data_IF_453162097569
#
_entry.id   IF_453162097569
#
_cell.length_a   1.000
_cell.length_b   1.000
_cell.length_c   1.000
_cell.angle_alpha   90.00
_cell.angle_beta   90.00
_cell.angle_gamma   90.00
#
_symmetry.space_group_name_H-M   'P 1'
#
loop_
_entity.id
_entity.type
_entity.pdbx_description
1 polymer ?
#
# COMPACT_ATOMS: atom_id res chain seq x y z
N UNK A 1 -16.96 66.81 -5.81
CA UNK A 1 -16.11 66.71 -4.97
C UNK A 1 -16.41 66.85 -3.66
N UNK A 2 -16.39 65.48 -2.89
CA UNK A 2 -15.68 64.04 -2.92
C UNK A 2 -16.18 63.57 -1.87
N UNK A 3 -16.46 62.08 -1.67
CA UNK A 3 -16.36 61.37 -1.06
C UNK A 3 -17.08 61.67 0.80
N UNK A 4 -17.82 60.06 1.72
CA UNK A 4 -17.23 58.65 1.43
C UNK A 4 -18.34 58.14 1.68
N UNK A 5 -18.42 56.89 1.16
CA UNK A 5 -19.38 55.75 1.95
C UNK A 5 -18.86 55.08 3.31
N UNK A 6 -19.69 55.19 3.77
CA UNK A 6 -19.58 53.94 5.07
C UNK A 6 -20.31 52.77 4.91
N UNK A 7 -19.34 52.03 4.28
CA UNK A 7 -19.73 50.33 3.84
C UNK A 7 -20.18 49.64 4.96
N UNK A 8 -21.38 48.88 5.21
CA UNK A 8 -21.64 48.08 6.25
C UNK A 8 -21.33 46.39 5.36
N UNK A 9 -20.84 45.77 6.04
CA UNK A 9 -19.99 44.65 5.57
C UNK A 9 -21.09 43.29 5.68
N UNK A 10 -21.79 42.91 4.44
CA UNK A 10 -22.97 41.77 5.15
C UNK A 10 -21.66 40.94 5.63
N UNK A 11 -21.94 40.28 7.23
CA UNK A 11 -21.53 39.06 7.37
C UNK A 11 -21.61 37.83 6.63
N UNK A 12 -20.33 37.63 6.21
CA UNK A 12 -20.42 36.45 4.45
C UNK A 12 -21.12 35.05 6.05
N UNK A 13 -21.82 34.76 5.85
CA UNK A 13 -22.79 33.43 5.81
C UNK A 13 -21.67 32.31 5.38
N UNK A 14 -20.85 32.09 6.52
CA UNK A 14 -20.25 30.62 6.75
C UNK A 14 -21.40 29.08 6.36
N UNK A 15 -21.58 29.04 4.83
CA UNK A 15 -22.34 28.03 4.17
C UNK A 15 -21.13 26.38 5.03
N UNK A 16 -21.17 26.28 6.00
CA UNK A 16 -21.19 25.24 6.71
C UNK A 16 -21.95 24.04 5.68
N UNK A 17 -20.98 23.46 5.05
CA UNK A 17 -21.79 22.16 3.71
C UNK A 17 -21.71 21.22 4.86
N UNK A 18 -23.27 20.85 5.82
CA UNK A 18 -23.46 19.91 6.43
C UNK A 18 -23.12 18.71 5.98
N UNK A 19 -22.09 18.31 6.22
CA UNK A 19 -22.21 16.97 6.12
C UNK A 19 -22.83 15.54 5.91
N UNK A 20 -23.68 15.42 4.52
CA UNK A 20 -24.64 14.53 4.31
C UNK A 20 -24.90 13.20 5.33
N UNK A 21 -25.72 13.26 6.07
CA UNK A 21 -26.22 12.00 7.40
C UNK A 21 -25.84 10.67 6.82
N UNK A 22 -24.84 9.99 7.80
CA UNK A 22 -23.99 8.74 7.31
C UNK A 22 -25.47 7.76 6.99
N UNK A 23 -25.70 6.67 6.34
CA UNK A 23 -26.24 6.22 5.34
C UNK A 23 -26.85 5.15 6.64
N UNK A 24 -27.64 4.87 7.23
CA UNK A 24 -28.02 4.20 8.00
C UNK A 24 -27.54 2.83 7.86
N UNK A 25 -26.81 2.20 9.04
CA UNK A 25 -25.99 0.82 9.10
C UNK A 25 -27.33 -0.08 9.01
N UNK A 26 -27.66 -1.59 7.77
CA UNK A 26 -28.57 -2.13 8.28
C UNK A 26 -28.13 -3.10 9.10
N UNK A 27 -29.15 -3.72 10.04
CA UNK A 27 -29.10 -4.88 11.09
C UNK A 27 -28.25 -5.87 11.09
N UNK A 28 -28.40 -6.45 9.61
CA UNK A 28 -27.08 -7.99 9.41
C UNK A 28 -25.95 -7.17 8.82
N UNK A 29 -26.13 -5.58 8.82
CA UNK A 29 -24.21 -5.02 8.77
C UNK A 29 -23.63 -4.73 9.43
N UNK A 30 -24.53 -4.38 10.89
CA UNK A 30 -23.82 -3.62 12.03
C UNK A 30 -22.82 -4.67 13.02
N UNK A 31 -21.89 -4.76 13.07
CA UNK A 31 -20.43 -5.13 13.48
C UNK A 31 -19.86 -6.12 12.47
N UNK A 32 -20.46 -6.34 11.08
CA UNK A 32 -19.59 -6.81 10.11
C UNK A 32 -17.86 -5.66 9.72
N UNK A 33 -16.91 -6.31 9.53
CA UNK A 33 -15.68 -5.77 9.23
C UNK A 33 -15.77 -5.67 7.96
N UNK A 34 -16.04 -4.41 7.01
CA UNK A 34 -15.40 -4.40 5.76
C UNK A 34 -13.54 -4.22 5.70
N UNK A 35 -12.96 -4.79 5.52
CA UNK A 35 -11.28 -4.54 4.79
C UNK A 35 -11.61 -3.92 3.24
N UNK A 36 -11.29 -2.20 3.35
CA UNK A 36 -10.79 -1.33 2.14
C UNK A 36 -10.21 -2.44 1.22
N UNK A 37 -9.85 -2.66 0.23
CA UNK A 37 -8.61 -2.94 -1.06
C UNK A 37 -7.15 -2.08 -0.47
N UNK A 38 -7.17 -0.73 -0.14
CA UNK A 38 -6.13 -0.19 0.07
C UNK A 38 -5.24 -1.20 1.41
N UNK A 39 -6.27 -1.31 2.55
CA UNK A 39 -6.09 -2.35 3.70
C UNK A 39 -5.23 -3.42 2.69
N UNK A 40 -5.98 -4.05 2.64
CA UNK A 40 -5.58 -5.32 1.48
C UNK A 40 -3.90 -5.18 0.73
N UNK A 41 -4.04 -4.38 0.10
CA UNK A 41 -2.85 -3.56 -0.47
C UNK A 41 -1.52 -3.64 0.69
N UNK A 42 -1.83 -3.10 1.36
CA UNK A 42 -0.52 -2.69 2.73
C UNK A 42 -0.57 -4.19 3.81
N UNK A 43 -1.24 -4.91 4.13
CA UNK A 43 -1.22 -6.12 4.20
C UNK A 43 -0.28 -7.20 3.36
N UNK A 44 -0.91 -7.23 2.21
CA UNK A 44 0.15 -7.67 0.92
C UNK A 44 1.28 -6.71 1.14
N UNK A 45 1.65 -6.15 1.13
CA UNK A 45 2.99 -5.39 0.70
C UNK A 45 4.04 -5.41 1.99
N UNK A 46 3.33 -5.69 3.61
CA UNK A 46 4.00 -6.55 4.85
C UNK A 46 4.17 -7.67 4.45
N UNK A 47 3.36 -8.70 3.96
CA UNK A 47 3.24 -9.95 3.75
C UNK A 47 4.24 -10.28 2.94
N UNK A 48 4.64 -9.34 2.01
CA UNK A 48 5.55 -9.65 0.84
C UNK A 48 7.54 -9.20 1.20
N UNK A 49 7.04 -8.14 2.83
CA UNK A 49 8.73 -7.86 3.22
C UNK A 49 8.75 -9.24 4.43
N UNK A 50 7.68 -9.77 4.73
CA UNK A 50 7.90 -10.57 6.07
C UNK A 50 8.70 -12.10 5.09
N UNK A 51 8.67 -12.12 3.90
CA UNK A 51 8.87 -13.42 3.03
C UNK A 51 10.63 -13.43 2.80
N UNK A 52 11.15 -12.08 2.70
CA UNK A 52 11.96 -11.29 2.32
C UNK A 52 13.27 -11.31 3.12
N UNK A 53 14.73 -11.34 3.04
CA UNK A 53 15.52 -10.77 4.21
C UNK A 53 15.43 -9.27 3.99
N UNK A 54 16.22 -9.14 4.81
CA UNK A 54 16.43 -7.34 5.26
C UNK A 54 16.90 -6.85 3.98
N UNK A 55 16.06 -5.90 3.16
CA UNK A 55 16.57 -5.46 1.66
C UNK A 55 18.17 -4.77 2.10
N UNK A 56 18.83 -4.83 1.48
CA UNK A 56 20.36 -4.51 1.32
C UNK A 56 20.36 -2.86 1.14
N UNK A 57 21.07 -2.05 1.91
CA UNK A 57 20.43 -1.16 2.26
C UNK A 57 19.50 -0.18 2.49
N UNK A 58 19.44 1.06 1.39
CA UNK A 58 18.08 2.14 0.94
C UNK A 58 17.19 1.49 0.10
N UNK A 59 17.20 0.07 0.18
CA UNK A 59 16.52 -0.63 -1.27
C UNK A 59 14.96 -0.47 -0.85
N UNK A 60 14.25 0.13 -2.00
CA UNK A 60 12.94 0.43 -1.94
C UNK A 60 12.10 -0.69 -1.41
N UNK A 61 11.09 -0.17 -0.35
CA UNK A 61 10.23 -1.11 0.14
C UNK A 61 9.40 -1.48 -0.35
N UNK A 62 9.06 -2.93 -0.36
CA UNK A 62 8.10 -3.66 -0.75
C UNK A 62 6.71 -2.62 -1.43
N UNK A 63 6.07 -2.64 -2.07
CA UNK A 63 4.64 -2.06 -2.72
C UNK A 63 3.83 -3.33 -3.70
N UNK A 64 2.25 -3.27 -3.37
CA UNK A 64 1.20 -4.19 -3.80
C UNK A 64 0.14 -3.17 -4.25
N UNK A 65 -0.79 -3.50 -5.35
CA UNK A 65 -1.52 -3.51 -5.75
C UNK A 65 -2.71 -4.53 -5.82
N UNK A 66 -4.16 -4.14 -5.16
CA UNK A 66 -4.83 -5.31 -5.62
C UNK A 66 -6.02 -4.72 -5.75
N UNK A 67 -6.84 -5.71 -6.23
CA UNK A 67 -8.25 -5.63 -7.52
C UNK A 67 -8.86 -6.87 -6.12
N UNK A 68 -9.96 -6.13 -5.90
CA UNK A 68 -11.11 -7.17 -5.09
C UNK A 68 -12.57 -7.42 -5.64
N UNK A 69 -12.30 -8.60 -6.36
CA UNK A 69 -14.32 -8.90 -6.99
C UNK A 69 -14.63 -9.95 -6.14
N UNK A 70 -15.94 -9.38 -5.53
CA UNK A 70 -16.96 -10.44 -4.72
C UNK A 70 -16.26 -11.19 -4.36
N UNK A 71 -15.48 -10.90 -3.40
CA UNK A 71 -14.66 -12.33 -2.09
C UNK A 71 -13.13 -12.24 -2.79
N UNK A 72 -12.65 -12.26 -4.50
CA UNK A 72 -11.62 -12.64 -4.67
C UNK A 72 -10.28 -11.62 -5.25
N UNK A 73 -9.49 -11.60 -4.62
CA UNK A 73 -8.22 -11.11 -4.90
C UNK A 73 -7.62 -11.87 -5.82
N UNK A 74 -7.57 -10.12 -6.70
CA UNK A 74 -5.46 -10.42 -7.30
C UNK A 74 -4.96 -9.78 -6.78
N UNK A 75 -3.73 -10.44 -6.76
CA UNK A 75 -2.85 -9.41 -6.17
C UNK A 75 -1.23 -9.34 -6.93
N UNK A 76 -1.07 -8.09 -7.00
CA UNK A 76 0.70 -7.47 -7.84
C UNK A 76 1.46 -7.11 -7.00
N UNK A 77 2.93 -7.69 -6.79
CA UNK A 77 3.31 -6.95 -5.50
C UNK A 77 5.06 -6.66 -6.65
N UNK A 78 5.21 -5.52 -6.02
CA UNK A 78 6.56 -5.26 -6.54
C UNK A 78 7.80 -5.11 -5.79
N UNK A 79 8.53 -5.39 -5.97
CA UNK A 79 9.66 -5.09 -5.25
C UNK A 79 11.11 -5.65 -5.70
N UNK A 80 12.43 -5.26 -4.74
CA UNK A 80 13.84 -5.13 -5.15
C UNK A 80 14.40 -6.51 -4.72
N UNK A 81 15.46 -7.22 -5.47
CA UNK A 81 15.68 -8.78 -4.69
C UNK A 81 17.78 -8.13 -4.69
N UNK A 82 18.02 -8.25 -3.93
CA UNK A 82 19.83 -8.59 -3.33
C UNK A 82 20.04 -9.99 -4.63
N UNK A 83 21.29 -9.38 -5.39
CA UNK A 83 21.67 -10.51 -6.16
C UNK A 83 23.32 -10.74 -5.81
N UNK A 84 23.51 -12.30 -5.67
CA UNK A 84 23.16 -13.23 -6.32
C UNK A 84 21.99 -13.83 -5.67
N UNK A 85 21.06 -14.41 -6.07
CA UNK A 85 19.79 -14.80 -5.31
C UNK A 85 19.27 -16.08 -6.27
N UNK A 86 18.89 -17.25 -5.44
CA UNK A 86 17.51 -17.54 -6.51
C UNK A 86 16.08 -16.93 -6.44
N UNK A 87 16.05 -16.61 -7.54
CA UNK A 87 14.80 -15.62 -7.81
C UNK A 87 13.36 -16.39 -8.41
N UNK A 88 13.62 -17.79 -8.06
CA UNK A 88 12.48 -18.28 -8.72
C UNK A 88 11.86 -18.68 -7.17
N UNK A 89 12.75 -19.23 -6.11
CA UNK A 89 12.75 -19.90 -4.96
C UNK A 89 11.76 -18.25 -4.22
N UNK A 90 12.42 -17.28 -4.05
CA UNK A 90 12.21 -16.12 -3.35
C UNK A 90 10.58 -15.91 -4.18
N UNK A 91 10.50 -16.03 -5.21
CA UNK A 91 9.36 -15.14 -5.55
C UNK A 91 8.21 -16.18 -5.21
N UNK A 92 8.32 -17.35 -5.34
CA UNK A 92 7.43 -18.83 -4.84
C UNK A 92 7.14 -18.59 -3.14
N UNK A 93 8.76 -17.98 -2.47
CA UNK A 93 8.43 -17.31 -0.90
C UNK A 93 7.34 -16.72 -0.98
N UNK A 94 7.74 -15.48 -1.75
CA UNK A 94 6.70 -14.31 -1.78
C UNK A 94 4.79 -14.81 -1.74
N UNK A 95 5.18 -15.43 -3.00
CA UNK A 95 3.58 -15.74 -3.28
C UNK A 95 2.89 -16.60 -2.60
N UNK A 96 3.76 -17.67 -1.76
CA UNK A 96 2.98 -18.04 -0.56
C UNK A 96 2.39 -17.43 0.27
N UNK A 97 3.30 -16.50 1.19
CA UNK A 97 3.48 -15.75 2.11
C UNK A 97 2.43 -14.93 2.22
N UNK A 98 2.46 -14.18 0.48
CA UNK A 98 0.99 -13.21 0.62
C UNK A 98 -0.15 -14.10 0.30
N UNK A 99 -0.42 -14.81 -0.37
CA UNK A 99 -1.88 -15.66 -0.22
C UNK A 99 -2.02 -16.21 1.25
N UNK A 100 -1.20 -16.46 1.97
CA UNK A 100 -1.09 -17.23 3.62
C UNK A 100 -1.94 -16.00 4.35
N UNK A 101 -1.56 -14.91 4.32
CA UNK A 101 -1.79 -13.41 4.86
C UNK A 101 -2.87 -13.23 4.75
N UNK A 102 -2.94 -12.99 3.36
CA UNK A 102 -4.30 -12.36 3.05
C UNK A 102 -5.60 -12.72 2.97
N UNK A 103 -5.35 -14.02 2.47
CA UNK A 103 -6.73 -15.02 3.21
C UNK A 103 -6.53 -15.15 4.90
N UNK A 104 -5.70 -15.81 5.43
CA UNK A 104 -6.21 -15.55 7.03
C UNK A 104 -6.49 -14.41 7.83
N UNK A 105 -6.07 -12.99 7.18
CA UNK A 105 -6.27 -11.83 7.74
C UNK A 105 -7.29 -10.82 7.24
N UNK A 106 -7.62 -11.21 5.79
CA UNK A 106 -8.78 -10.48 5.04
C UNK A 106 -10.13 -11.30 4.74
N UNK A 107 -9.99 -12.47 4.80
CA UNK A 107 -11.29 -13.31 4.84
C UNK A 107 -11.15 -13.31 3.30
N UNK A 108 -10.31 -12.90 2.48
CA UNK A 108 -10.78 -13.69 0.94
C UNK A 108 -9.65 -14.15 0.07
N UNK A 109 -10.11 -15.24 -0.86
CA UNK A 109 -9.44 -15.99 -1.77
C UNK A 109 -8.57 -15.34 -2.47
N UNK A 110 -7.53 -15.39 -3.15
CA UNK A 110 -6.45 -15.31 -3.60
C UNK A 110 -6.50 -15.99 -5.04
N UNK A 111 -7.12 -15.42 -5.88
CA UNK A 111 -6.96 -16.03 -7.01
C UNK A 111 -5.54 -16.43 -7.95
N UNK A 112 -4.61 -14.70 -7.68
CA UNK A 112 -3.59 -14.67 -8.28
C UNK A 112 -2.67 -13.74 -7.83
N UNK A 113 -1.15 -13.88 -7.80
CA UNK A 113 -0.23 -13.37 -7.07
C UNK A 113 0.76 -13.28 -8.20
N UNK A 114 0.82 -11.69 -8.88
CA UNK A 114 1.72 -11.35 -9.73
C UNK A 114 2.95 -10.90 -8.99
N UNK A 115 4.18 -11.44 -9.11
CA UNK A 115 5.29 -10.74 -8.60
C UNK A 115 6.56 -10.23 -9.64
N UNK A 116 6.93 -8.59 -9.35
CA UNK A 116 7.02 -8.14 -10.71
C UNK A 116 8.86 -7.92 -9.61
N UNK A 117 9.76 -7.92 -10.71
CA UNK A 117 10.94 -7.69 -9.71
C UNK A 117 11.54 -6.27 -10.80
N UNK A 118 11.24 -5.40 -9.76
CA UNK A 118 11.87 -3.59 -10.50
C UNK A 118 13.41 -3.57 -10.46
N UNK A 119 14.16 -4.03 -9.53
CA UNK A 119 15.68 -3.68 -9.77
C UNK A 119 16.37 -5.12 -8.92
N UNK A 120 17.26 -5.47 -9.10
CA UNK A 120 18.47 -6.38 -8.46
C UNK A 120 19.58 -5.65 -8.08
N UNK A 121 19.73 -5.74 -7.01
CA UNK A 121 20.73 -5.05 -6.01
C UNK A 121 22.22 -6.06 -5.76
N UNK A 122 23.02 -5.48 -6.58
CA UNK A 122 24.47 -6.24 -6.46
C UNK A 122 25.02 -6.06 -4.80
N UNK A 123 25.67 -6.73 -4.08
CA UNK A 123 26.45 -6.41 -2.95
C UNK A 123 27.66 -5.08 -3.20
N UNK A 124 27.08 -4.16 -2.51
CA UNK A 124 28.07 -2.52 -2.69
C UNK A 124 29.92 -3.72 -2.51
N UNK A 125 30.64 -3.62 -3.26
CA UNK A 125 31.84 -3.98 -3.66
C UNK A 125 32.81 -3.17 -2.14
N UNK A 126 33.21 -3.58 -2.04
CA UNK A 126 34.45 -3.18 -0.25
C UNK A 126 35.47 -2.53 -1.10
N UNK A 127 35.17 -1.01 -0.92
CA UNK A 127 36.21 -0.50 -1.61
C UNK A 127 36.76 0.44 -2.55
N UNK A 128 36.33 1.16 -2.30
CA UNK A 128 36.07 2.57 -2.98
C UNK A 128 36.12 3.79 -2.19
N UNK A 129 36.82 3.95 -0.81
CA UNK A 129 37.59 4.79 -0.17
C UNK A 129 38.65 5.48 -0.62
N UNK A 130 38.20 6.80 -1.33
CA UNK A 130 39.12 7.11 -2.36
C UNK A 130 40.53 7.89 -1.91
N UNK A 131 41.47 7.26 -2.46
CA UNK A 131 43.15 8.05 -2.13
C UNK A 131 43.29 9.12 -2.53
N UNK A 132 42.81 9.87 -0.94
CA UNK A 132 43.82 11.12 -1.23
C UNK A 132 45.42 11.50 -1.47
N UNK A 133 45.56 12.15 -2.11
CA UNK A 133 47.03 12.10 -2.76
C UNK A 133 47.45 13.65 -1.88
#
# INVERSE_FOLDING_TARGET
>A
MTGATGGGDPVSAESGTLRPPSPLVPPGERGATRIADRVVAKIAAQAAREALPPPPGEAAAPHATVVVRHGTARVRVHLALGYPCDIGARCAAVRRQVAERVGGLADLEVAEVAVRIERLHLPAAPGTVGRAR
#
